data_IF_271533506054
#
_entry.id   IF_271533506054
#
_cell.length_a   1.000
_cell.length_b   1.000
_cell.length_c   1.000
_cell.angle_alpha   90.00
_cell.angle_beta   90.00
_cell.angle_gamma   90.00
#
_symmetry.space_group_name_H-M   'P 1'
#
loop_
_entity.id
_entity.type
_entity.pdbx_description
1 polymer ?
#
# COMPACT_ATOMS: atom_id res chain seq x y z
N UNK A 1 -16.84 -47.11 19.41
CA UNK A 1 -16.72 -45.98 20.91
C UNK A 1 -15.59 -45.81 20.56
N UNK A 2 -15.04 -45.78 19.28
CA UNK A 2 -13.51 -45.58 19.46
C UNK A 2 -12.74 -43.76 18.46
N UNK A 3 -13.81 -43.32 18.37
CA UNK A 3 -13.66 -41.83 17.94
C UNK A 3 -12.84 -41.22 19.24
N UNK A 4 -13.98 -41.37 20.40
CA UNK A 4 -13.07 -40.67 21.52
C UNK A 4 -11.95 -41.08 22.51
N UNK A 5 -11.24 -42.45 22.37
CA UNK A 5 -9.99 -42.96 22.63
C UNK A 5 -8.99 -42.46 21.64
N UNK A 6 -8.93 -42.25 20.10
CA UNK A 6 -7.87 -41.98 19.56
C UNK A 6 -8.02 -40.25 19.95
N UNK A 7 -8.87 -39.51 20.31
CA UNK A 7 -8.64 -38.16 20.69
C UNK A 7 -8.00 -38.01 21.86
N UNK A 8 -8.21 -39.15 23.26
CA UNK A 8 -7.50 -38.75 24.05
C UNK A 8 -5.88 -39.41 24.23
N UNK A 9 -5.17 -40.08 22.93
CA UNK A 9 -3.81 -40.30 22.55
C UNK A 9 -3.45 -39.47 21.96
N UNK A 10 -4.30 -38.58 21.30
CA UNK A 10 -3.23 -37.31 20.61
C UNK A 10 -3.69 -36.28 21.37
N UNK A 11 -4.37 -36.37 22.43
CA UNK A 11 -4.86 -34.37 22.78
C UNK A 11 -3.13 -33.94 23.43
N UNK A 12 -1.73 -34.57 23.59
CA UNK A 12 -1.29 -33.75 23.44
C UNK A 12 -0.62 -32.89 22.37
N UNK A 13 -0.56 -33.53 21.48
CA UNK A 13 -0.26 -33.23 19.76
C UNK A 13 -1.28 -32.38 19.36
N UNK A 14 -2.62 -32.57 19.78
CA UNK A 14 -3.80 -31.47 19.15
C UNK A 14 -3.65 -30.06 20.32
N UNK A 15 -3.38 -30.70 20.83
CA UNK A 15 -3.22 -28.85 22.38
C UNK A 15 -1.83 -28.19 21.86
N UNK A 16 -0.78 -29.29 21.65
CA UNK A 16 0.46 -28.71 20.85
C UNK A 16 0.62 -27.84 19.70
N UNK A 17 -0.56 -28.21 18.63
CA UNK A 17 -1.07 -27.81 17.47
C UNK A 17 -1.54 -26.60 17.96
N UNK A 18 -2.69 -26.53 18.51
CA UNK A 18 -3.18 -25.15 19.02
C UNK A 18 -2.80 -24.29 19.30
N UNK A 19 -2.09 -24.50 20.57
CA UNK A 19 -0.94 -23.81 21.34
C UNK A 19 0.45 -23.27 20.27
N UNK A 20 0.81 -23.73 19.09
CA UNK A 20 1.71 -23.38 17.97
C UNK A 20 0.71 -22.17 17.32
N UNK A 21 -0.69 -22.65 16.90
CA UNK A 21 -1.22 -21.83 15.99
C UNK A 21 -1.52 -20.28 16.95
N UNK A 22 -1.84 -20.42 18.14
CA UNK A 22 -1.94 -19.27 19.17
C UNK A 22 -1.04 -18.31 19.46
N UNK A 23 0.04 -19.60 19.73
CA UNK A 23 1.61 -18.36 19.33
C UNK A 23 1.73 -18.01 18.20
N UNK A 24 1.84 -18.37 17.64
CA UNK A 24 1.58 -17.72 16.20
C UNK A 24 0.93 -16.35 15.77
N UNK A 25 -0.26 -16.62 16.13
CA UNK A 25 -1.49 -15.53 16.21
C UNK A 25 -0.93 -14.45 16.73
N UNK A 26 -0.62 -15.19 18.48
CA UNK A 26 0.20 -14.14 19.36
C UNK A 26 0.99 -13.30 19.19
N UNK A 27 2.10 -13.63 18.12
CA UNK A 27 3.65 -12.56 17.92
C UNK A 27 3.21 -12.27 16.69
N UNK A 28 2.56 -12.81 15.72
CA UNK A 28 1.99 -11.70 14.91
C UNK A 28 1.20 -10.39 15.18
N UNK A 29 0.11 -11.08 16.35
CA UNK A 29 -0.13 -9.66 17.29
C UNK A 29 0.74 -8.44 17.67
N UNK A 30 1.53 -9.03 18.52
CA UNK A 30 2.35 -8.34 19.17
C UNK A 30 3.83 -7.73 18.51
N UNK A 31 3.91 -7.75 16.80
CA UNK A 31 4.77 -6.78 16.90
C UNK A 31 4.59 -5.58 16.54
N UNK A 32 4.79 -4.87 17.05
CA UNK A 32 3.98 -3.58 17.74
C UNK A 32 4.32 -2.98 16.12
N UNK A 33 3.73 -1.79 16.28
CA UNK A 33 3.77 -0.27 15.14
C UNK A 33 5.30 0.08 14.58
N UNK A 34 6.51 -0.15 15.30
CA UNK A 34 7.45 -0.12 14.92
C UNK A 34 7.96 -0.79 13.88
N UNK A 35 7.90 -2.33 14.22
CA UNK A 35 7.95 -3.22 12.82
C UNK A 35 6.72 -3.51 12.35
N UNK A 36 6.16 -2.65 11.76
CA UNK A 36 5.46 -2.47 10.56
C UNK A 36 5.99 -0.82 9.76
N UNK A 37 6.71 -0.41 10.09
CA UNK A 37 7.15 0.77 9.75
C UNK A 37 7.65 0.62 8.53
N UNK A 38 8.76 -0.32 8.26
CA UNK A 38 8.98 -0.98 6.83
C UNK A 38 7.88 -1.66 6.00
N UNK A 39 7.25 -2.02 6.53
CA UNK A 39 6.09 -2.69 6.10
C UNK A 39 5.36 -1.63 5.28
N UNK A 40 5.01 -0.78 6.56
CA UNK A 40 4.19 0.57 5.41
C UNK A 40 4.66 1.31 4.92
N UNK A 41 5.99 1.15 4.61
CA UNK A 41 6.86 2.76 3.95
C UNK A 41 7.05 1.70 2.17
N UNK A 42 6.94 0.01 2.32
CA UNK A 42 7.10 -0.55 1.33
C UNK A 42 5.30 -0.39 0.56
N UNK A 43 4.48 -0.89 1.27
CA UNK A 43 2.96 -0.22 0.88
C UNK A 43 2.89 0.80 0.01
N UNK A 44 3.52 1.96 0.69
CA UNK A 44 3.29 3.39 0.24
C UNK A 44 3.99 3.47 -1.03
N UNK A 45 5.43 3.11 -0.91
CA UNK A 45 6.37 2.96 -2.14
C UNK A 45 5.81 2.28 -2.88
N UNK A 46 5.59 1.33 -3.28
CA UNK A 46 4.02 0.84 -3.99
C UNK A 46 3.18 1.46 -4.82
N UNK A 47 2.16 1.88 -3.66
CA UNK A 47 1.59 2.94 -4.28
C UNK A 47 1.50 4.24 -5.18
N UNK A 48 2.80 4.75 -4.62
CA UNK A 48 3.67 5.93 -5.39
C UNK A 48 4.45 5.47 -6.80
N UNK A 49 4.37 4.71 -6.94
CA UNK A 49 5.19 3.71 -7.85
C UNK A 49 4.24 3.23 -8.89
N UNK A 50 3.28 2.95 -8.34
CA UNK A 50 1.69 2.40 -9.19
C UNK A 50 1.22 4.26 -9.80
N UNK A 51 0.93 4.91 -9.03
CA UNK A 51 0.57 6.24 -9.15
C UNK A 51 1.40 6.61 -10.40
N UNK A 52 2.71 6.86 -10.33
CA UNK A 52 3.51 7.40 -11.24
C UNK A 52 3.10 6.81 -12.42
N UNK A 53 3.09 5.63 -12.64
CA UNK A 53 3.13 4.66 -14.29
C UNK A 53 1.76 5.40 -14.39
N UNK A 54 0.38 5.86 -13.55
CA UNK A 54 -0.33 5.76 -13.61
C UNK A 54 -0.69 7.31 -14.70
N UNK A 55 0.29 8.27 -13.82
CA UNK A 55 0.51 9.44 -14.38
C UNK A 55 1.54 9.68 -15.87
N UNK A 56 2.27 8.93 -16.14
CA UNK A 56 3.17 8.65 -17.27
C UNK A 56 1.97 8.39 -18.37
N UNK A 57 1.53 7.36 -18.13
CA UNK A 57 0.27 6.94 -19.14
C UNK A 57 -1.29 7.64 -19.31
N UNK A 58 -1.15 8.50 -18.32
CA UNK A 58 -2.24 9.58 -18.54
C UNK A 58 -2.33 9.90 -19.58
N UNK A 59 -3.29 9.49 -20.90
CA UNK A 59 -4.10 9.91 -21.93
C UNK A 59 -5.15 10.72 -21.57
N UNK A 60 -5.33 11.78 -22.15
CA UNK A 60 -6.90 12.97 -21.92
C UNK A 60 -7.97 11.94 -22.38
N UNK A 61 -7.63 10.58 -22.68
CA UNK A 61 -9.17 9.72 -22.75
C UNK A 61 -9.70 9.22 -21.89
N UNK A 62 -11.51 8.96 -22.23
CA UNK A 62 -12.13 8.53 -21.39
C UNK A 62 -12.24 7.62 -20.22
N UNK A 63 -11.44 6.80 -20.66
CA UNK A 63 -10.69 5.36 -19.89
C UNK A 63 -9.51 5.47 -19.21
N UNK A 64 -9.02 6.41 -18.72
CA UNK A 64 -8.16 7.41 -17.92
C UNK A 64 -8.54 6.45 -16.72
N UNK A 65 -7.30 5.63 -15.91
CA UNK A 65 -7.27 5.04 -14.89
C UNK A 65 -7.23 5.70 -13.21
N UNK A 66 -8.10 5.71 -12.23
CA UNK A 66 -8.15 6.48 -11.09
C UNK A 66 -6.77 5.86 -10.39
N UNK A 67 -6.12 6.92 -9.75
CA UNK A 67 -4.93 6.91 -8.99
C UNK A 67 -5.54 5.76 -7.66
N UNK A 68 -4.32 5.11 -7.50
CA UNK A 68 -4.60 4.53 -5.96
C UNK A 68 -4.46 5.16 -4.95
N UNK A 69 -4.97 5.25 -3.57
CA UNK A 69 -4.88 5.98 -2.63
C UNK A 69 -5.33 5.13 -1.16
N UNK A 70 -5.76 4.01 -1.39
CA UNK A 70 -6.35 3.27 -0.23
C UNK A 70 -5.50 2.80 0.88
N UNK A 71 -4.52 2.58 0.30
CA UNK A 71 -2.99 2.52 1.84
C UNK A 71 -2.79 3.92 2.20
N UNK A 72 -2.57 4.92 1.73
CA UNK A 72 -2.57 6.36 1.85
C UNK A 72 -3.75 6.55 2.63
N UNK A 73 -5.39 6.27 2.69
CA UNK A 73 -5.90 6.51 3.38
C UNK A 73 -6.17 5.53 5.06
N UNK A 74 -5.68 4.77 4.69
CA UNK A 74 -5.92 3.90 5.89
C UNK A 74 -4.02 4.05 6.94
N UNK A 75 -3.41 4.93 6.42
CA UNK A 75 -2.52 5.07 7.21
C UNK A 75 -1.46 6.20 7.42
N UNK A 76 -2.36 7.40 6.40
CA UNK A 76 -1.56 8.54 7.05
C UNK A 76 -1.55 9.49 7.92
N UNK A 77 -1.96 8.94 9.30
CA UNK A 77 -2.66 9.30 10.73
C UNK A 77 -1.14 8.25 11.26
N UNK A 78 -0.23 7.38 10.40
CA UNK A 78 0.46 6.72 11.03
C UNK A 78 1.88 6.55 10.59
N UNK A 79 2.12 8.18 9.97
CA UNK A 79 3.43 8.67 9.20
C UNK A 79 4.26 9.33 10.05
N UNK A 80 4.13 9.85 11.59
CA UNK A 80 4.76 10.90 12.02
C UNK A 80 6.46 10.27 12.04
N UNK A 81 6.70 8.76 11.90
CA UNK A 81 8.55 8.65 11.87
C UNK A 81 9.09 9.07 10.63
N UNK A 82 8.10 9.18 9.12
CA UNK A 82 8.39 9.84 8.05
C UNK A 82 9.19 10.87 8.06
N UNK A 83 9.08 12.08 9.13
CA UNK A 83 9.05 13.66 9.55
C UNK A 83 8.48 13.91 8.45
N UNK A 84 8.21 15.32 9.34
CA UNK A 84 7.04 16.40 8.62
C UNK A 84 7.55 17.19 7.76
N UNK A 85 8.27 16.70 6.61
CA UNK A 85 8.62 17.29 5.06
C UNK A 85 7.82 16.15 4.60
N UNK A 86 8.36 15.03 4.66
CA UNK A 86 7.80 13.71 3.18
C UNK A 86 6.69 13.49 3.96
N UNK A 87 5.66 13.60 4.87
CA UNK A 87 4.78 13.25 5.59
C UNK A 87 3.58 14.70 4.82
N UNK A 88 3.72 16.01 4.81
CA UNK A 88 3.78 16.91 4.14
C UNK A 88 3.76 16.94 3.00
N UNK A 89 4.57 16.46 2.04
CA UNK A 89 4.76 15.95 0.44
C UNK A 89 4.11 14.68 -0.27
N UNK A 90 3.30 13.45 0.94
CA UNK A 90 2.49 12.65 0.64
C UNK A 90 1.15 13.19 0.68
N UNK A 91 1.04 13.90 1.65
CA UNK A 91 -0.74 14.64 2.21
C UNK A 91 -0.87 15.44 0.52
N UNK A 92 0.09 16.49 -0.01
CA UNK A 92 -0.25 16.86 -0.82
C UNK A 92 0.20 16.35 -2.11
N UNK A 93 0.53 15.01 -2.39
CA UNK A 93 1.04 14.20 -3.83
C UNK A 93 -0.70 13.29 -3.70
N UNK A 94 -1.25 12.87 -2.78
CA UNK A 94 -2.21 12.13 -2.30
C UNK A 94 -3.92 13.28 -2.52
N UNK A 95 -3.85 14.13 -1.97
CA UNK A 95 -4.76 15.09 -2.35
C UNK A 95 -4.89 15.68 -3.53
N UNK A 96 -4.06 15.88 -4.52
CA UNK A 96 -4.13 16.18 -5.75
C UNK A 96 -4.52 14.83 -6.19
N UNK A 97 -3.97 13.83 -5.98
CA UNK A 97 -4.55 12.30 -6.74
C UNK A 97 -6.19 12.06 -6.37
N UNK A 98 -6.06 12.51 -5.06
CA UNK A 98 -7.79 12.38 -5.17
C UNK A 98 -9.01 13.05 -5.99
N UNK A 99 -8.18 14.58 -5.76
CA UNK A 99 -8.85 15.65 -6.57
C UNK A 99 -8.97 14.83 -7.94
N UNK A 100 -7.92 15.00 -8.98
CA UNK A 100 -7.71 14.11 -10.44
C UNK A 100 -8.92 12.74 -10.53
N UNK A 101 -9.15 11.95 -9.37
CA UNK A 101 -9.71 10.76 -9.15
C UNK A 101 -11.55 11.35 -9.57
N UNK A 102 -11.38 12.48 -8.44
CA UNK A 102 -12.63 13.42 -8.09
C UNK A 102 -13.03 13.56 -10.14
N UNK A 103 -12.39 14.62 -10.85
CA UNK A 103 -12.49 14.84 -12.15
C UNK A 103 -12.78 13.89 -13.20
N UNK A 104 -12.00 12.41 -13.40
CA UNK A 104 -12.10 11.68 -13.84
C UNK A 104 -13.61 11.10 -13.49
N UNK A 105 -13.57 10.84 -12.28
CA UNK A 105 -15.53 10.24 -11.99
C UNK A 105 -16.63 11.37 -12.37
N UNK A 106 -16.11 12.30 -12.54
CA UNK A 106 -17.39 13.43 -13.23
C UNK A 106 -16.94 13.37 -15.11
N UNK A 107 -15.83 13.35 -15.33
CA UNK A 107 -15.95 13.54 -16.90
C UNK A 107 -16.56 12.28 -17.06
N UNK A 108 -16.35 10.96 -16.89
CA UNK A 108 -16.94 9.74 -17.31
C UNK A 108 -18.06 9.75 -17.09
N UNK A 109 -18.95 10.57 -15.92
CA UNK A 109 -19.95 10.97 -15.65
C UNK A 109 -21.05 11.55 -16.82
N UNK A 110 -20.11 12.72 -16.94
CA UNK A 110 -20.81 13.87 -18.56
C UNK A 110 -20.20 13.47 -19.66
N UNK A 111 -19.59 11.87 -19.58
CA UNK A 111 -19.10 11.88 -21.04
C UNK A 111 -18.32 12.86 -22.15
N UNK A 112 -17.61 13.89 -20.79
CA UNK A 112 -16.92 15.20 -22.15
C UNK A 112 -15.43 14.78 -21.59
N UNK A 113 -15.40 14.84 -22.72
CA UNK A 113 -13.49 14.94 -23.04
C UNK A 113 -12.70 16.37 -22.57
N UNK A 114 -13.25 16.99 -22.75
CA UNK A 114 -13.21 18.90 -21.96
C UNK A 114 -12.30 18.83 -20.92
N UNK A 115 -13.44 18.40 -19.72
CA UNK A 115 -13.13 18.66 -18.25
C UNK A 115 -11.54 17.59 -18.30
N UNK A 116 -11.25 16.67 -19.10
CA UNK A 116 -9.45 15.97 -18.38
C UNK A 116 -8.35 16.83 -19.32
N UNK A 117 -9.06 17.59 -20.39
CA UNK A 117 -8.04 18.29 -20.89
C UNK A 117 -7.28 19.95 -20.09
N UNK A 118 -7.98 19.96 -19.42
CA UNK A 118 -7.32 21.07 -18.59
C UNK A 118 -6.45 20.92 -16.59
N UNK A 119 -6.43 19.29 -16.73
CA UNK A 119 -5.74 18.35 -15.86
C UNK A 119 -4.18 18.03 -16.43
N UNK A 120 -3.47 19.23 -15.25
CA UNK A 120 -2.23 19.13 -15.70
C UNK A 120 -1.95 17.95 -14.38
N UNK A 121 -0.71 17.05 -15.15
CA UNK A 121 0.00 16.20 -14.45
C UNK A 121 0.96 16.38 -14.34
N UNK A 122 1.75 17.03 -14.49
CA UNK A 122 2.94 17.57 -14.56
C UNK A 122 3.33 17.65 -12.66
N UNK A 123 2.62 18.83 -12.17
CA UNK A 123 2.92 18.72 -10.94
C UNK A 123 2.36 17.67 -9.58
N UNK A 124 1.67 16.67 -10.37
CA UNK A 124 1.67 15.31 -9.83
C UNK A 124 2.43 14.61 -9.58
N UNK A 125 3.46 13.99 -11.28
CA UNK A 125 4.59 13.64 -11.49
C UNK A 125 5.65 14.42 -10.06
N UNK A 126 5.89 15.40 -10.27
CA UNK A 126 6.72 15.84 -9.57
C UNK A 126 6.81 15.50 -8.11
N UNK A 127 5.50 15.61 -7.68
CA UNK A 127 5.39 15.64 -6.17
C UNK A 127 5.52 13.56 -6.19
N UNK A 128 4.80 13.00 -6.64
CA UNK A 128 5.32 11.62 -6.57
C UNK A 128 6.86 11.12 -6.41
N UNK A 129 7.87 11.67 -7.47
CA UNK A 129 9.09 11.96 -7.77
C UNK A 129 9.83 12.02 -6.21
N UNK A 130 9.07 12.95 -5.71
CA UNK A 130 9.79 13.52 -4.47
C UNK A 130 9.30 12.68 -3.16
N UNK A 131 8.19 12.44 -3.18
CA UNK A 131 7.34 11.31 -2.12
C UNK A 131 8.28 9.73 -1.98
N UNK A 132 8.40 9.16 -4.11
CA UNK A 132 9.50 7.84 -3.97
C UNK A 132 10.61 8.33 -3.52
N UNK A 133 11.38 9.49 -3.44
CA UNK A 133 12.57 9.46 -3.62
C UNK A 133 12.62 9.67 -2.12
N UNK A 134 12.11 10.03 -1.20
CA UNK A 134 12.14 10.62 0.32
C UNK A 134 11.79 8.80 0.89
N UNK A 135 10.88 8.11 0.20
CA UNK A 135 10.24 6.53 0.86
C UNK A 135 11.37 5.80 0.69
N UNK A 136 12.32 5.94 -0.38
CA UNK A 136 13.74 5.13 -0.78
C UNK A 136 14.99 5.64 0.22
N UNK A 137 14.87 6.85 0.32
CA UNK A 137 15.82 7.27 1.16
C UNK A 137 15.79 6.60 2.38
N UNK A 138 14.52 6.87 3.06
CA UNK A 138 14.09 6.17 4.20
C UNK A 138 14.39 5.29 4.64
N UNK A 139 14.01 4.17 3.98
CA UNK A 139 13.92 2.85 3.62
C UNK A 139 16.12 2.33 3.54
N UNK A 140 16.83 2.80 2.90
CA UNK A 140 18.05 2.89 3.03
C UNK A 140 18.75 3.35 4.09
N UNK A 141 18.58 4.44 4.82
CA UNK A 141 18.64 4.96 5.70
C UNK A 141 18.34 4.19 7.34
N UNK A 142 16.89 3.05 6.87
CA UNK A 142 16.26 2.29 8.24
C UNK A 142 16.62 0.77 7.60
N UNK A 143 16.84 0.49 6.76
CA UNK A 143 16.59 -0.97 6.60
C UNK A 143 17.91 -1.40 5.73
N UNK A 144 18.66 -0.56 4.58
CA UNK A 144 19.49 -0.91 4.34
C UNK A 144 19.51 -1.00 2.62
N UNK A 145 18.13 -1.08 2.42
CA UNK A 145 17.75 -1.46 1.07
C UNK A 145 17.03 -0.52 0.78
N UNK A 146 16.82 0.08 -0.64
CA UNK A 146 16.09 0.78 -1.65
C UNK A 146 14.49 -0.23 -2.16
N UNK A 147 14.75 -1.58 -1.84
CA UNK A 147 14.13 -2.58 -1.98
C UNK A 147 14.00 -3.82 -1.57
N UNK A 148 13.53 -3.87 0.01
CA UNK A 148 13.76 -4.83 0.45
C UNK A 148 12.50 -5.76 -0.05
N UNK A 149 12.90 -7.34 0.10
CA UNK A 149 11.95 -8.33 -0.16
C UNK A 149 10.87 -8.22 0.04
N UNK A 150 9.71 -8.02 -0.36
CA UNK A 150 8.03 -8.55 -0.07
C UNK A 150 8.23 -9.21 0.86
N UNK A 151 8.16 -9.13 2.17
CA UNK A 151 8.46 -10.33 3.21
C UNK A 151 6.18 -10.86 3.48
N UNK A 152 5.61 -10.32 2.45
CA UNK A 152 3.94 -10.80 2.42
C UNK A 152 3.57 -11.08 0.94
N UNK A 153 2.56 -11.94 0.31
CA UNK A 153 1.73 -11.59 -1.16
C UNK A 153 1.13 -10.64 -0.37
N UNK A 154 1.58 -9.74 -1.30
CA UNK A 154 0.46 -8.83 -1.22
C UNK A 154 -1.00 -8.68 -1.47
N UNK A 155 -2.03 -8.32 -1.37
CA UNK A 155 -3.22 -8.08 -2.32
C UNK A 155 -3.32 -7.64 -3.52
N UNK A 156 -1.81 -7.15 -4.09
CA UNK A 156 -1.86 -6.92 -5.49
C UNK A 156 -0.80 -7.69 -5.94
N UNK A 157 -0.57 -8.87 -5.75
CA UNK A 157 0.24 -9.92 -5.89
C UNK A 157 -0.57 -10.67 -7.10
N UNK A 158 -1.97 -10.88 -6.52
CA UNK A 158 -2.98 -11.49 -6.84
C UNK A 158 -3.20 -10.72 -8.46
N UNK A 159 -3.35 -9.43 -8.22
CA UNK A 159 -3.52 -8.52 -9.18
C UNK A 159 -2.69 -8.09 -10.33
N UNK A 160 -1.46 -8.57 -9.91
CA UNK A 160 -0.23 -8.29 -11.08
C UNK A 160 0.23 -9.58 -11.73
N UNK A 161 -0.89 -10.90 -11.92
CA UNK A 161 -0.46 -12.13 -12.45
C UNK A 161 0.80 -12.32 -12.54
N UNK A 162 1.72 -12.68 -11.21
CA UNK A 162 2.80 -13.56 -11.46
C UNK A 162 2.51 -15.00 -11.61
N UNK A 163 2.56 -15.30 -12.78
CA UNK A 163 3.12 -16.84 -12.80
C UNK A 163 4.41 -17.59 -12.35
#
# INVERSE_FOLDING_TARGET
MDFFKNISENLPLIIGAIALVAIQYFIKRRRGPEANHPALVQDLLAEVRLNSRIAEVFTFQIQAKRFITTTWKLNKNKLDFLGKALEANMSDAFTLAEDYNQQIAAAKKFKSTSYMASVNMDKLKVLLAACQEGLEQWLLSKVGSKDPPLRTPGVFDDLLGKR
#
